data_IF_963351953650
#
_entry.id   IF_963351953650
#
_cell.length_a   1.000
_cell.length_b   1.000
_cell.length_c   1.000
_cell.angle_alpha   90.00
_cell.angle_beta   90.00
_cell.angle_gamma   90.00
#
_symmetry.space_group_name_H-M   'P 1'
#
loop_
_entity.id
_entity.type
_entity.pdbx_description
1 polymer ?
#
# COMPACT_ATOMS: atom_id res chain seq x y z
N UNK A 1 3.66 -6.93 12.84
CA UNK A 1 4.01 -5.54 14.01
C UNK A 1 3.17 -6.01 14.95
N UNK A 2 4.36 -5.39 16.53
CA UNK A 2 3.16 -5.54 17.33
C UNK A 2 1.79 -4.16 17.66
N UNK A 3 0.75 -4.40 18.13
CA UNK A 3 -0.32 -3.29 18.20
C UNK A 3 0.52 -2.61 18.76
N UNK A 4 1.43 -2.08 19.93
CA UNK A 4 1.97 -1.16 20.31
C UNK A 4 2.96 -0.30 19.14
N UNK A 5 3.81 -1.33 18.19
CA UNK A 5 3.90 -0.25 17.17
C UNK A 5 3.19 0.14 15.77
N UNK A 6 2.02 -0.19 15.90
CA UNK A 6 0.76 0.41 15.29
C UNK A 6 0.15 1.90 15.86
N UNK A 7 0.65 1.52 17.69
CA UNK A 7 0.08 2.69 18.10
C UNK A 7 1.01 4.06 17.87
N UNK A 8 2.03 3.62 18.04
CA UNK A 8 3.38 4.49 17.89
C UNK A 8 3.05 5.47 16.65
N UNK A 9 2.69 4.87 15.93
CA UNK A 9 2.99 5.28 14.15
C UNK A 9 1.95 5.70 14.33
N UNK A 10 0.35 5.81 14.81
CA UNK A 10 -1.08 6.50 14.75
C UNK A 10 -0.66 8.05 15.65
N UNK A 11 -0.20 7.62 16.72
CA UNK A 11 0.71 8.96 17.44
C UNK A 11 1.26 9.72 16.64
N UNK A 12 2.60 9.62 15.69
CA UNK A 12 3.08 9.99 14.77
C UNK A 12 2.31 10.54 13.88
N UNK A 13 1.33 10.27 13.75
CA UNK A 13 0.60 10.76 11.98
C UNK A 13 0.02 11.85 13.05
N UNK A 14 -0.28 12.50 14.44
CA UNK A 14 -1.42 13.24 15.15
C UNK A 14 -2.57 12.83 15.24
N UNK A 15 -2.74 11.31 15.12
CA UNK A 15 -4.55 11.10 15.07
C UNK A 15 -5.22 11.24 16.26
N UNK A 16 -6.01 11.80 16.06
CA UNK A 16 -6.99 11.81 17.61
C UNK A 16 -7.20 11.30 18.58
N UNK A 17 -7.38 10.26 18.19
CA UNK A 17 -7.14 8.99 18.84
C UNK A 17 -6.30 7.28 18.08
N UNK A 18 -5.44 7.27 18.28
CA UNK A 18 -4.23 6.26 18.02
C UNK A 18 -4.96 4.94 18.43
N UNK A 19 -5.61 5.03 19.14
CA UNK A 19 -5.50 3.21 19.93
C UNK A 19 -6.94 3.34 19.18
N UNK A 20 -7.86 3.70 18.89
CA UNK A 20 -9.10 3.69 18.51
C UNK A 20 -8.49 3.10 16.91
N UNK A 21 -7.71 3.84 16.47
CA UNK A 21 -7.31 3.77 14.85
C UNK A 21 -6.63 2.33 14.86
N UNK A 22 -5.99 1.98 15.66
CA UNK A 22 -5.07 0.22 15.73
C UNK A 22 -6.05 -0.55 15.74
N UNK A 23 -7.58 -0.21 16.80
CA UNK A 23 -8.49 -0.96 16.32
C UNK A 23 -9.16 -1.21 15.87
N UNK A 24 -9.57 -0.27 15.39
CA UNK A 24 -10.27 -0.20 13.72
C UNK A 24 -9.29 -0.83 12.76
N UNK A 25 -8.50 -0.63 12.22
CA UNK A 25 -7.51 -1.43 11.32
C UNK A 25 -7.71 -2.64 11.53
N UNK A 26 -7.92 -3.27 12.46
CA UNK A 26 -8.36 -4.88 13.10
C UNK A 26 -9.89 -5.64 12.81
N UNK A 27 -10.11 -4.44 12.77
CA UNK A 27 -11.81 -5.00 12.67
C UNK A 27 -12.09 -4.48 10.97
N UNK A 28 -11.36 -3.83 9.76
CA UNK A 28 -12.46 -3.12 8.68
C UNK A 28 -11.23 -4.55 7.70
N UNK A 29 -12.53 -4.11 6.83
CA UNK A 29 -12.69 -5.47 5.94
C UNK A 29 -12.46 -5.00 3.96
N UNK A 30 -12.15 -3.37 4.06
CA UNK A 30 -12.48 -3.22 3.46
C UNK A 30 -11.75 -1.82 3.10
N UNK A 31 -10.66 -1.03 1.84
CA UNK A 31 -10.78 0.33 2.02
C UNK A 31 -11.75 1.34 2.12
N UNK A 32 -12.83 0.63 1.62
CA UNK A 32 -13.99 2.03 1.71
C UNK A 32 -14.43 2.27 3.05
N UNK A 33 -14.55 0.82 4.10
CA UNK A 33 -15.04 1.22 5.17
C UNK A 33 -13.47 1.59 5.95
N UNK A 34 -12.10 1.42 5.97
CA UNK A 34 -11.22 2.31 6.31
C UNK A 34 -11.07 3.73 5.95
N UNK A 35 -11.80 4.04 5.13
CA UNK A 35 -11.72 5.51 4.80
C UNK A 35 -12.77 5.95 5.15
N UNK A 36 -14.28 5.18 5.46
CA UNK A 36 -15.26 5.60 6.25
C UNK A 36 -14.66 5.86 7.64
N UNK A 37 -13.96 5.37 8.68
CA UNK A 37 -13.50 5.45 9.46
C UNK A 37 -12.82 6.56 9.31
N UNK A 38 -11.52 7.01 8.73
CA UNK A 38 -10.84 8.23 8.75
C UNK A 38 -11.61 8.88 8.62
N UNK A 39 -12.64 9.46 7.69
CA UNK A 39 -13.16 10.26 7.69
C UNK A 39 -14.32 10.80 9.14
N UNK A 40 -14.57 9.76 9.39
CA UNK A 40 -15.21 9.79 11.13
C UNK A 40 -14.40 10.34 11.85
N UNK A 41 -13.25 9.92 11.92
CA UNK A 41 -11.87 10.47 13.02
C UNK A 41 -11.52 11.52 12.75
N UNK A 42 -11.44 12.36 11.53
CA UNK A 42 -10.79 13.57 11.25
C UNK A 42 -9.03 13.76 10.87
N UNK A 43 -8.66 12.62 10.40
CA UNK A 43 -7.33 11.89 10.40
C UNK A 43 -6.85 12.71 9.71
N UNK A 44 -7.25 13.36 8.50
CA UNK A 44 -7.03 14.15 7.39
C UNK A 44 -5.94 13.26 6.07
N UNK A 45 -6.06 12.12 6.34
CA UNK A 45 -5.73 11.30 5.35
C UNK A 45 -6.22 10.56 4.82
N UNK A 46 -6.32 9.61 3.29
CA UNK A 46 -7.42 8.92 2.86
C UNK A 46 -6.98 7.54 3.22
N UNK A 47 -7.72 6.36 3.44
CA UNK A 47 -7.09 5.64 3.65
C UNK A 47 -6.34 4.47 2.39
N UNK A 48 -6.15 5.35 1.67
CA UNK A 48 -4.97 4.94 0.56
C UNK A 48 -3.85 5.56 1.07
N UNK A 49 -3.84 6.61 1.36
CA UNK A 49 -2.69 7.32 1.71
C UNK A 49 -1.90 6.91 3.03
N UNK A 50 -2.66 6.34 3.83
CA UNK A 50 -2.77 5.87 5.15
C UNK A 50 -1.96 4.17 4.60
N UNK A 51 -2.69 3.65 3.78
CA UNK A 51 -1.90 2.00 3.34
C UNK A 51 -0.82 2.32 3.24
N UNK A 52 -0.58 3.33 1.78
CA UNK A 52 0.82 3.50 1.21
C UNK A 52 1.90 3.81 1.93
N UNK A 53 2.06 4.84 3.15
CA UNK A 53 2.40 5.26 3.97
C UNK A 53 2.94 3.98 5.33
N UNK A 54 1.96 3.46 5.16
CA UNK A 54 2.67 1.81 6.14
C UNK A 54 3.32 1.00 5.80
N UNK A 55 2.83 0.48 4.71
CA UNK A 55 3.81 -0.17 3.94
C UNK A 55 5.13 0.25 3.41
N UNK A 56 5.09 1.03 2.97
CA UNK A 56 6.69 1.94 2.55
C UNK A 56 7.81 1.99 3.62
N UNK A 57 6.91 2.39 5.21
CA UNK A 57 7.37 2.38 6.39
C UNK A 57 7.63 0.72 6.73
N UNK A 58 6.88 -0.12 6.87
CA UNK A 58 7.14 -1.59 7.16
C UNK A 58 8.21 -2.03 5.81
N UNK A 59 8.49 -1.75 4.80
CA UNK A 59 9.23 -2.19 3.89
C UNK A 59 10.71 -2.13 4.42
N UNK A 60 11.03 -0.42 4.93
CA UNK A 60 11.94 -0.07 5.19
C UNK A 60 12.57 -0.96 6.55
N UNK A 61 11.80 -1.22 7.59
CA UNK A 61 12.23 -1.68 8.84
C UNK A 61 11.94 -3.22 8.94
N UNK A 62 11.41 -4.14 7.77
CA UNK A 62 11.73 -5.29 7.85
C UNK A 62 11.69 -5.65 6.77
N UNK A 63 12.71 -6.38 6.09
CA UNK A 63 13.32 -6.59 5.13
C UNK A 63 12.57 -7.94 4.04
N UNK A 64 12.89 -9.07 5.25
CA UNK A 64 11.42 -10.34 5.46
C UNK A 64 10.39 -10.11 5.13
N UNK A 65 9.92 -9.35 5.56
CA UNK A 65 7.95 -9.11 4.72
C UNK A 65 8.08 -8.36 3.62
N UNK A 66 9.44 -7.07 3.21
CA UNK A 66 9.36 -6.91 2.22
C UNK A 66 9.51 -7.41 0.92
N UNK A 67 10.46 -8.91 1.33
CA UNK A 67 10.93 -9.92 0.05
C UNK A 67 9.56 -11.04 0.13
N UNK A 68 8.92 -11.11 0.73
CA UNK A 68 7.65 -12.17 0.55
C UNK A 68 6.81 -11.53 0.32
N UNK A 69 6.08 -9.77 0.15
CA UNK A 69 5.04 -9.16 -0.38
C UNK A 69 5.71 -8.69 -1.78
N UNK A 70 6.91 -8.74 -1.88
CA UNK A 70 7.02 -8.64 -3.39
C UNK A 70 7.17 -9.65 -4.29
N UNK A 71 7.57 -10.91 -3.43
CA UNK A 71 7.52 -12.23 -4.67
C UNK A 71 5.96 -12.48 -4.59
N UNK A 72 5.56 -12.58 -3.87
CA UNK A 72 3.59 -13.05 -3.60
C UNK A 72 3.01 -11.92 -5.05
N UNK A 73 3.33 -10.90 -4.98
CA UNK A 73 2.80 -9.66 -5.33
C UNK A 73 3.27 -9.66 -7.48
N UNK A 74 4.50 -10.62 -7.09
CA UNK A 74 4.72 -10.78 -9.01
C UNK A 74 3.92 -12.14 -9.00
N UNK A 75 4.11 -13.03 -8.32
CA UNK A 75 3.14 -14.29 -8.47
C UNK A 75 1.51 -14.25 -9.04
N UNK A 76 1.11 -12.94 -8.30
CA UNK A 76 -0.59 -12.06 -8.48
C UNK A 76 -0.38 -11.97 -9.67
N UNK A 77 1.07 -11.14 -10.00
CA UNK A 77 0.58 -10.06 -11.21
C UNK A 77 0.69 -10.42 -12.45
N UNK A 78 1.98 -11.45 -12.46
CA UNK A 78 2.39 -12.00 -14.07
C UNK A 78 1.77 -12.22 -14.86
N UNK A 79 -0.16 -12.13 -15.16
CA UNK A 79 -0.81 -12.28 -15.99
C UNK A 79 -0.87 -11.29 -16.88
N UNK A 80 -0.64 -10.12 -16.20
CA UNK A 80 -1.05 -8.68 -16.27
C UNK A 80 -0.05 -8.14 -17.24
N UNK A 81 0.92 -9.18 -17.79
CA UNK A 81 1.59 -8.58 -19.20
C UNK A 81 2.33 -7.12 -18.90
N UNK A 82 2.32 -6.99 -17.38
CA UNK A 82 3.06 -5.42 -16.59
C UNK A 82 4.59 -5.88 -16.59
N UNK A 83 5.77 -5.00 -16.66
CA UNK A 83 6.95 -5.73 -16.62
C UNK A 83 7.43 -5.98 -15.04
N UNK A 84 7.75 -6.87 -15.45
CA UNK A 84 8.40 -6.95 -13.30
C UNK A 84 8.90 -5.94 -12.45
N UNK A 85 9.48 -5.29 -13.30
CA UNK A 85 10.03 -3.79 -12.47
C UNK A 85 9.30 -2.75 -12.05
N UNK A 86 8.09 -2.54 -12.94
CA UNK A 86 6.87 -1.95 -12.02
C UNK A 86 5.95 -2.45 -11.21
N UNK A 87 5.80 -3.93 -11.27
CA UNK A 87 4.89 -4.54 -10.41
C UNK A 87 5.99 -4.37 -8.75
N UNK A 88 7.46 -4.49 -8.87
CA UNK A 88 8.38 -4.71 -7.77
C UNK A 88 8.50 -3.11 -7.04
N UNK A 89 8.52 -1.99 -8.32
CA UNK A 89 8.55 -0.77 -8.12
C UNK A 89 7.06 -0.59 -6.95
N UNK A 90 6.12 -0.36 -7.75
CA UNK A 90 4.97 -0.09 -7.36
C UNK A 90 4.74 -0.60 -5.87
N UNK A 91 4.69 -1.84 -6.09
CA UNK A 91 4.87 -3.06 -4.46
C UNK A 91 5.36 -2.77 -3.17
N UNK A 92 6.98 -2.12 -3.80
CA UNK A 92 8.55 -1.52 -2.74
C UNK A 92 8.18 -0.63 -2.56
N UNK A 93 7.17 0.13 -2.90
CA UNK A 93 6.70 1.39 -2.34
C UNK A 93 5.54 1.77 -1.49
N UNK A 94 5.21 0.74 -1.36
CA UNK A 94 3.88 0.12 -0.79
C UNK A 94 2.68 1.55 -1.50
N UNK A 95 2.75 1.22 -3.07
CA UNK A 95 1.47 1.80 -4.19
C UNK A 95 1.46 3.41 -3.81
N UNK A 96 2.27 4.57 -3.45
CA UNK A 96 1.93 5.39 -3.92
C UNK A 96 1.60 6.40 -4.95
N UNK A 97 1.46 7.92 -4.04
CA UNK A 97 0.73 8.36 -5.55
C UNK A 97 1.69 9.06 -6.76
N UNK A 98 3.18 9.09 -6.08
CA UNK A 98 3.70 9.07 -7.80
C UNK A 98 4.43 8.45 -8.28
N UNK A 99 3.81 7.19 -8.11
CA UNK A 99 4.78 6.10 -8.95
C UNK A 99 4.17 5.44 -9.92
N UNK A 100 3.32 5.55 -10.12
CA UNK A 100 1.99 4.95 -11.40
C UNK A 100 1.79 5.93 -12.33
N UNK A 101 1.52 7.11 -12.09
CA UNK A 101 1.55 8.15 -12.96
C UNK A 101 2.70 8.58 -13.92
N UNK A 102 3.83 8.20 -13.66
CA UNK A 102 5.49 8.36 -14.57
C UNK A 102 5.65 7.22 -15.00
N UNK A 103 5.16 6.49 -15.18
CA UNK A 103 5.35 4.95 -15.54
C UNK A 103 5.58 5.29 -17.03
N UNK A 104 5.00 6.10 -17.75
CA UNK A 104 5.09 6.39 -19.16
C UNK A 104 5.11 8.26 -19.90
N UNK A 105 4.53 8.99 -19.19
CA UNK A 105 4.56 10.57 -18.98
C UNK A 105 5.78 11.98 -19.62
N UNK A 106 6.68 12.04 -18.85
CA UNK A 106 7.85 13.21 -18.78
C UNK A 106 9.12 13.20 -17.80
N UNK A 107 9.40 12.05 -17.69
CA UNK A 107 11.24 12.63 -17.21
C UNK A 107 11.87 10.93 -18.09
N UNK A 108 12.40 11.62 -19.03
CA UNK A 108 12.96 9.96 -19.91
C UNK A 108 13.70 9.10 -18.73
N UNK A 109 13.38 8.38 -17.86
CA UNK A 109 13.98 7.39 -17.23
C UNK A 109 13.65 6.08 -17.45
N UNK A 110 14.76 5.49 -17.93
CA UNK A 110 14.92 3.99 -17.22
C UNK A 110 13.76 2.45 -16.87
N UNK A 111 12.56 2.69 -16.71
CA UNK A 111 11.50 1.82 -16.80
C UNK A 111 10.83 0.94 -17.98
N UNK A 112 11.11 0.21 -18.66
CA UNK A 112 10.10 -0.25 -19.60
C UNK A 112 8.95 0.35 -19.96
N UNK A 113 9.25 0.05 -21.25
CA UNK A 113 7.69 0.55 -21.77
C UNK A 113 6.42 -0.19 -21.44
N UNK A 114 5.38 0.61 -21.72
CA UNK A 114 3.95 -0.62 -20.89
C UNK A 114 3.30 -0.49 -22.37
N UNK A 115 3.19 -1.12 -22.92
CA UNK A 115 2.29 -1.25 -23.91
C UNK A 115 1.01 -1.81 -23.78
N UNK A 116 0.73 -2.20 -22.50
CA UNK A 116 -0.94 -1.89 -22.70
C UNK A 116 -1.51 -1.48 -21.33
N UNK A 117 -2.08 -0.49 -21.72
CA UNK A 117 -2.54 0.97 -20.91
C UNK A 117 -3.87 -0.15 -19.98
N UNK A 118 -4.42 -1.08 -20.44
CA UNK A 118 -5.94 -1.18 -19.92
C UNK A 118 -5.30 -2.02 -18.55
N UNK A 119 -4.52 -2.76 -18.81
CA UNK A 119 -4.32 -3.85 -17.65
C UNK A 119 -3.10 -3.07 -16.79
N UNK A 120 -2.53 -1.87 -17.12
CA UNK A 120 -2.30 -0.99 -16.08
C UNK A 120 -3.02 -0.51 -15.01
N UNK A 121 -3.67 -0.16 -15.63
CA UNK A 121 -5.26 0.97 -14.86
C UNK A 121 -6.09 -0.89 -13.83
N UNK A 122 -5.54 -1.83 -14.41
CA UNK A 122 -6.68 -3.16 -13.44
C UNK A 122 -5.27 -3.43 -12.56
N UNK A 123 -4.40 -3.39 -12.70
CA UNK A 123 -2.96 -3.19 -11.67
C UNK A 123 -3.12 -2.45 -10.46
N UNK A 124 -3.55 -0.81 -10.63
CA UNK A 124 -3.38 -0.45 -9.49
C UNK A 124 -4.50 -0.42 -8.38
N UNK A 125 -5.62 -0.69 -9.72
CA UNK A 125 -6.80 -1.10 -8.93
C UNK A 125 -6.67 -2.43 -7.49
N UNK A 126 -6.40 -3.30 -8.48
CA UNK A 126 -6.15 -4.78 -7.43
C UNK A 126 -4.95 -4.71 -6.86
N UNK A 127 -3.47 -4.06 -6.55
CA UNK A 127 -2.32 -4.00 -6.38
C UNK A 127 -2.21 -3.00 -4.70
N UNK A 128 -3.72 -1.66 -4.43
CA UNK A 128 -4.15 -1.22 -4.08
C UNK A 128 -4.83 -2.14 -2.81
N UNK A 129 -5.78 -2.69 -3.18
CA UNK A 129 -6.72 -3.78 -2.23
C UNK A 129 -5.20 -5.11 -1.82
N UNK A 130 -4.48 -5.07 -2.92
CA UNK A 130 -3.47 -6.53 -2.02
C UNK A 130 -2.57 -5.34 -1.34
N UNK A 131 -2.34 -4.40 -0.98
CA UNK A 131 -1.59 -3.70 -0.21
C UNK A 131 -2.19 -3.77 0.70
N UNK A 132 -3.47 -3.52 0.98
CA UNK A 132 -4.48 -3.50 2.21
C UNK A 132 -3.85 -4.51 2.76
N UNK A 133 -4.39 -5.57 2.02
CA UNK A 133 -4.34 -7.12 2.45
C UNK A 133 -3.31 -7.56 3.47
N UNK A 134 -2.28 -6.82 3.10
CA UNK A 134 -0.70 -6.93 3.57
C UNK A 134 -0.73 -6.20 4.88
N UNK A 135 -0.93 -4.75 4.72
CA UNK A 135 -0.84 -4.83 5.65
C UNK A 135 -1.95 -5.10 7.01
N UNK A 136 -3.34 -5.45 6.59
CA UNK A 136 -3.67 -5.90 7.60
C UNK A 136 -3.57 -7.31 7.95
N UNK A 137 -3.02 -8.36 7.19
CA UNK A 137 -2.45 -9.73 7.62
C UNK A 137 -1.12 -9.33 8.51
N UNK A 138 -0.62 -7.97 8.36
CA UNK A 138 0.94 -8.19 9.05
C UNK A 138 0.79 -7.33 10.18
N UNK A 139 -0.59 -6.85 10.39
CA UNK A 139 -0.75 -6.47 12.12
C UNK A 139 -1.32 -7.65 12.82
N UNK A 140 -2.32 -8.08 12.20
CA UNK A 140 -2.99 -9.43 12.55
C UNK A 140 -1.81 -10.85 13.02
N UNK A 141 -0.29 -10.33 12.58
CA UNK A 141 1.07 -11.38 13.14
C UNK A 141 1.20 -11.25 14.46
#
# INVERSE_FOLDING_TARGET
MTKESALNIFNEQHFSDPQKAVEIMTTVNSLDELSQVMRENNTGLSADQFVNFRLTSLFKGDPPFQQTTVEKALDKFKQLKIPEEIIKYYISTGGGVDVAIIINFELGNQFPEVKNRENLKTFFEDAKQYLFEQLKNYINQ
#
